data_IF_784377768444
#
_entry.id   IF_784377768444
#
_cell.length_a   1.000
_cell.length_b   1.000
_cell.length_c   1.000
_cell.angle_alpha   90.00
_cell.angle_beta   90.00
_cell.angle_gamma   90.00
#
_symmetry.space_group_name_H-M   'P 1'
#
loop_
_entity.id
_entity.type
_entity.pdbx_description
1 polymer ?
#
# COMPACT_ATOMS: atom_id res chain seq x y z
N UNK A 1 -37.92 -13.25 7.77
CA UNK A 1 -36.87 -13.77 7.65
C UNK A 1 -35.69 -13.55 8.34
N UNK A 2 -35.30 -14.38 9.47
CA UNK A 2 -34.19 -13.43 10.28
C UNK A 2 -32.84 -14.28 10.47
N UNK A 3 -32.04 -12.75 9.70
CA UNK A 3 -30.56 -13.21 9.18
C UNK A 3 -29.85 -13.06 10.82
N UNK A 4 -29.48 -14.12 11.17
CA UNK A 4 -28.76 -14.50 12.00
C UNK A 4 -27.23 -14.03 11.58
N UNK A 5 -26.37 -12.46 12.19
CA UNK A 5 -25.34 -12.45 12.39
C UNK A 5 -24.50 -13.32 13.17
N UNK A 6 -23.55 -13.39 12.24
CA UNK A 6 -22.39 -13.88 13.16
C UNK A 6 -20.60 -13.33 12.76
N UNK A 7 -20.80 -12.51 13.94
CA UNK A 7 -19.75 -11.51 14.20
C UNK A 7 -18.37 -13.06 14.33
N UNK A 8 -17.34 -12.42 13.60
CA UNK A 8 -15.87 -13.73 13.94
C UNK A 8 -14.75 -12.61 14.12
N UNK A 9 -14.60 -12.11 14.98
CA UNK A 9 -13.87 -11.06 15.06
C UNK A 9 -11.92 -11.86 15.01
N UNK A 10 -11.46 -11.88 14.07
CA UNK A 10 -9.61 -12.57 13.28
C UNK A 10 -9.21 -11.00 14.35
N UNK A 11 -8.32 -11.46 15.30
CA UNK A 11 -7.33 -10.38 16.18
C UNK A 11 -6.43 -11.03 15.58
N UNK A 12 -5.34 -10.66 14.45
CA UNK A 12 -4.14 -10.65 14.03
C UNK A 12 -2.96 -9.70 14.70
N UNK A 13 -2.65 -10.93 16.04
CA UNK A 13 -1.49 -10.03 16.68
C UNK A 13 -0.16 -10.73 16.03
N UNK A 14 0.82 -9.29 15.49
CA UNK A 14 1.69 -9.52 14.82
C UNK A 14 2.83 -9.64 16.20
N UNK A 15 3.30 -10.82 16.63
CA UNK A 15 4.45 -10.78 17.68
C UNK A 15 6.03 -10.77 17.00
N UNK A 16 6.77 -9.63 16.89
CA UNK A 16 8.04 -9.03 16.71
C UNK A 16 9.15 -10.12 17.31
N UNK A 17 9.66 -10.74 16.56
CA UNK A 17 10.96 -11.61 17.34
C UNK A 17 12.61 -10.93 17.47
N UNK A 18 12.26 -10.25 18.68
CA UNK A 18 13.23 -9.67 18.68
C UNK A 18 14.64 -10.16 19.09
N UNK A 19 15.32 -10.68 17.73
CA UNK A 19 16.73 -11.56 18.27
C UNK A 19 17.79 -10.27 18.48
N UNK A 20 18.32 -10.38 19.92
CA UNK A 20 18.86 -9.80 20.25
C UNK A 20 20.39 -10.65 20.57
N UNK A 21 21.12 -10.48 19.59
CA UNK A 21 22.67 -10.84 19.37
C UNK A 21 23.26 -10.65 20.36
N UNK A 22 23.88 -11.71 21.63
CA UNK A 22 24.70 -11.75 22.27
C UNK A 22 26.26 -12.08 22.10
N UNK A 23 27.13 -10.58 22.09
CA UNK A 23 28.32 -10.45 21.94
C UNK A 23 29.13 -11.98 23.01
N UNK A 24 30.02 -12.61 22.27
CA UNK A 24 30.61 -13.19 22.41
C UNK A 24 32.36 -12.44 22.93
N UNK A 25 33.01 -12.59 24.22
CA UNK A 25 34.20 -12.40 24.40
C UNK A 25 35.49 -13.06 23.74
N UNK A 26 36.70 -12.79 23.51
CA UNK A 26 37.71 -13.59 22.97
C UNK A 26 38.53 -13.82 24.03
N UNK A 27 39.43 -14.66 23.78
CA UNK A 27 40.72 -15.13 24.25
C UNK A 27 42.15 -15.56 23.28
N UNK A 28 42.71 -14.11 23.50
CA UNK A 28 44.11 -14.87 22.48
C UNK A 28 44.77 -16.21 23.02
N UNK A 29 45.56 -16.78 21.72
CA UNK A 29 46.38 -17.59 21.96
C UNK A 29 47.08 -17.93 21.04
N UNK A 30 48.51 -17.28 20.76
CA UNK A 30 49.74 -17.31 20.11
C UNK A 30 50.05 -18.69 19.81
N UNK A 31 51.30 -18.83 18.79
CA UNK A 31 51.80 -19.62 18.19
C UNK A 31 52.37 -19.70 16.88
N UNK A 32 53.45 -19.03 16.69
CA UNK A 32 54.29 -18.71 15.20
C UNK A 32 54.56 -20.18 14.34
N UNK A 33 54.28 -19.98 13.18
CA UNK A 33 55.88 -19.75 12.00
C UNK A 33 55.40 -19.09 10.26
N UNK A 34 55.81 -18.51 9.84
CA UNK A 34 56.70 -18.21 8.40
C UNK A 34 56.02 -18.66 7.37
N UNK A 35 55.29 -17.90 6.36
CA UNK A 35 56.82 -17.23 5.51
C UNK A 35 56.25 -15.89 4.46
N UNK A 36 56.36 -14.61 4.34
CA UNK A 36 57.05 -14.22 3.22
C UNK A 36 55.91 -14.25 1.89
N UNK A 37 55.70 -13.41 1.67
CA UNK A 37 55.12 -13.18 -0.10
C UNK A 37 53.81 -12.49 -0.14
N UNK A 38 53.78 -10.81 -0.37
CA UNK A 38 52.62 -10.37 -1.14
C UNK A 38 53.25 -10.07 -2.77
N UNK A 39 52.02 -9.92 -3.28
CA UNK A 39 51.22 -8.80 -3.50
C UNK A 39 50.03 -8.88 -4.24
N UNK A 40 49.43 -8.04 -3.51
CA UNK A 40 47.87 -7.22 -4.53
C UNK A 40 47.11 -8.34 -5.45
N UNK A 41 46.23 -8.90 -4.88
CA UNK A 41 44.77 -8.72 -5.85
C UNK A 41 43.28 -8.48 -4.93
N UNK A 42 42.96 -7.08 -5.01
CA UNK A 42 41.93 -6.64 -4.52
C UNK A 42 41.11 -7.76 -5.55
N UNK A 43 40.27 -8.24 -5.02
CA UNK A 43 39.22 -9.11 -5.72
C UNK A 43 37.81 -8.45 -4.71
N UNK A 44 37.79 -7.38 -5.51
CA UNK A 44 36.37 -6.64 -5.48
C UNK A 44 35.59 -7.55 -5.66
N UNK A 45 34.81 -8.21 -5.30
CA UNK A 45 33.77 -9.01 -5.53
C UNK A 45 32.58 -8.23 -5.38
N UNK A 46 32.93 -7.56 -6.32
CA UNK A 46 31.36 -6.83 -7.57
C UNK A 46 30.50 -7.81 -7.95
N UNK A 47 30.00 -8.73 -6.74
CA UNK A 47 28.44 -9.60 -6.84
C UNK A 47 27.74 -8.14 -6.74
N UNK A 48 27.23 -7.74 -8.12
CA UNK A 48 26.36 -7.31 -9.03
C UNK A 48 25.23 -7.73 -8.79
N UNK A 49 24.77 -8.17 -7.84
CA UNK A 49 23.58 -8.90 -6.53
C UNK A 49 22.91 -8.17 -8.09
N UNK A 50 22.43 -8.17 -9.34
CA UNK A 50 20.99 -7.85 -10.70
C UNK A 50 20.69 -9.50 -9.91
N UNK A 51 20.02 -10.10 -9.09
CA UNK A 51 19.08 -10.41 -8.86
C UNK A 51 17.86 -9.88 -9.86
N UNK A 52 17.76 -10.58 -10.99
CA UNK A 52 16.41 -9.85 -11.53
C UNK A 52 14.72 -9.90 -10.91
N UNK A 53 15.24 -9.71 -10.03
CA UNK A 53 13.81 -9.44 -8.94
C UNK A 53 12.83 -8.59 -9.80
N UNK A 54 12.05 -8.71 -10.35
CA UNK A 54 11.41 -7.87 -10.55
C UNK A 54 10.40 -6.79 -9.85
N UNK A 55 11.01 -5.82 -9.97
CA UNK A 55 10.58 -4.48 -9.48
C UNK A 55 8.63 -4.17 -9.12
N UNK A 56 8.60 -4.44 -7.95
CA UNK A 56 7.25 -4.30 -7.46
C UNK A 56 6.78 -2.77 -8.10
N UNK A 57 5.80 -3.00 -9.41
CA UNK A 57 5.17 -1.82 -9.78
C UNK A 57 4.79 -0.98 -8.64
N UNK A 58 4.75 0.44 -9.12
CA UNK A 58 3.88 1.43 -8.18
C UNK A 58 2.45 2.03 -9.20
N UNK A 59 1.39 1.77 -8.52
CA UNK A 59 -0.01 2.26 -8.73
C UNK A 59 0.51 4.11 -9.05
N UNK A 60 0.72 4.45 -10.37
CA UNK A 60 0.52 5.69 -10.56
C UNK A 60 -0.60 6.32 -11.48
N UNK A 61 -0.73 8.19 -11.17
CA UNK A 61 -1.64 8.65 -11.99
C UNK A 61 -1.10 9.97 -12.54
N UNK A 62 -2.21 10.68 -12.46
CA UNK A 62 -2.37 12.11 -13.24
C UNK A 62 -1.82 13.09 -11.59
N UNK A 63 -1.47 14.58 -12.10
CA UNK A 63 -1.55 15.54 -11.07
C UNK A 63 -2.89 15.17 -10.24
N UNK A 64 -2.87 15.81 -8.94
CA UNK A 64 -4.45 15.40 -8.16
C UNK A 64 -4.93 17.04 -8.69
N UNK A 65 -5.99 16.86 -8.65
CA UNK A 65 -6.37 19.09 -9.53
C UNK A 65 -7.35 19.67 -7.59
N UNK A 66 -6.19 18.91 -6.46
CA UNK A 66 -6.35 19.30 -4.78
C UNK A 66 -5.51 20.28 -5.16
N UNK A 67 -6.08 21.62 -4.62
CA UNK A 67 -5.15 22.48 -3.98
C UNK A 67 -4.55 22.38 -2.75
N UNK A 68 -3.37 22.86 -2.11
CA UNK A 68 -2.80 22.60 -0.49
C UNK A 68 -2.92 21.52 -0.29
N UNK A 69 -2.19 20.26 -0.72
CA UNK A 69 -2.45 19.09 -0.20
C UNK A 69 -1.31 19.29 1.08
N UNK A 70 -1.66 18.54 2.00
CA UNK A 70 -0.29 18.27 3.04
C UNK A 70 -0.20 16.78 3.26
N UNK A 71 1.05 15.89 3.07
CA UNK A 71 1.26 15.07 3.27
C UNK A 71 1.37 14.46 4.74
N UNK A 72 0.52 13.45 5.06
CA UNK A 72 0.35 13.16 6.48
C UNK A 72 0.89 11.55 6.56
N UNK A 73 0.96 11.14 6.05
CA UNK A 73 1.69 9.88 5.73
C UNK A 73 2.75 9.17 4.67
N UNK A 74 4.18 8.67 4.60
CA UNK A 74 4.78 8.87 3.52
C UNK A 74 6.07 7.96 3.59
N UNK A 75 5.54 6.42 3.89
CA UNK A 75 6.19 5.19 3.78
C UNK A 75 6.46 4.73 2.89
N UNK A 76 7.75 4.27 2.47
CA UNK A 76 8.54 2.81 1.82
C UNK A 76 8.77 2.09 2.58
N UNK A 77 8.63 1.17 2.14
CA UNK A 77 9.16 -0.31 2.92
C UNK A 77 10.22 -1.22 1.87
N UNK A 78 11.33 -1.42 2.25
CA UNK A 78 12.16 -2.47 1.85
C UNK A 78 11.96 -3.68 1.14
N UNK A 79 10.86 -4.13 1.25
CA UNK A 79 9.85 -5.13 -0.09
C UNK A 79 9.26 -4.67 -1.20
N UNK A 80 9.33 -2.88 -1.30
CA UNK A 80 8.47 -2.53 -2.50
C UNK A 80 7.41 -1.55 -2.40
N UNK A 81 6.75 -2.61 -1.27
CA UNK A 81 5.32 -1.54 -0.94
C UNK A 81 5.53 -0.56 -0.25
N UNK A 82 3.91 0.38 -0.46
CA UNK A 82 4.14 1.55 0.23
C UNK A 82 2.91 2.32 1.01
N UNK A 83 2.64 3.29 1.47
CA UNK A 83 1.98 3.41 2.39
C UNK A 83 1.96 5.24 2.10
N UNK A 84 0.96 6.28 1.39
CA UNK A 84 0.88 7.31 1.41
C UNK A 84 0.02 7.57 1.69
N UNK A 85 -0.66 9.25 2.34
CA UNK A 85 -1.37 9.59 2.60
C UNK A 85 -1.37 10.86 2.68
N UNK A 86 -2.25 11.54 2.08
CA UNK A 86 -1.92 13.32 1.66
C UNK A 86 -3.67 13.42 2.30
N UNK A 87 -3.73 14.88 2.83
CA UNK A 87 -4.76 15.45 3.34
C UNK A 87 -5.25 17.09 2.49
N UNK A 88 -6.32 17.05 2.05
CA UNK A 88 -6.75 18.48 1.90
C UNK A 88 -6.85 19.41 2.83
N UNK A 89 -6.11 20.94 2.62
CA UNK A 89 -5.92 22.01 3.59
C UNK A 89 -7.07 22.20 4.23
N UNK A 90 -8.42 22.31 3.89
CA UNK A 90 -9.73 22.51 4.57
C UNK A 90 -9.83 20.80 5.72
N UNK A 91 -9.23 19.68 5.48
CA UNK A 91 -9.16 18.46 6.08
C UNK A 91 -10.45 17.82 5.59
N UNK A 92 -11.32 17.75 4.44
CA UNK A 92 -12.59 17.03 3.61
C UNK A 92 -12.24 16.32 3.21
N UNK A 93 -11.17 15.89 2.65
CA UNK A 93 -10.64 14.57 2.20
C UNK A 93 -8.97 14.62 2.10
N UNK A 94 -9.04 12.89 2.50
CA UNK A 94 -7.93 12.31 2.82
C UNK A 94 -7.25 11.63 1.45
N UNK A 95 -6.41 11.46 0.63
CA UNK A 95 -6.55 10.98 -0.54
C UNK A 95 -5.40 9.75 0.18
N UNK A 96 -5.88 8.29 -0.46
CA UNK A 96 -4.87 7.39 -0.15
C UNK A 96 -4.17 6.48 -1.31
N UNK A 97 -2.66 5.91 -0.97
CA UNK A 97 -1.93 5.36 -2.25
C UNK A 97 -1.38 4.31 -1.63
N UNK A 98 -1.56 3.19 -1.97
CA UNK A 98 -0.84 1.77 -1.16
C UNK A 98 -0.95 0.85 -1.90
N UNK A 99 -0.12 0.19 -1.50
CA UNK A 99 0.56 -1.26 -2.15
C UNK A 99 1.03 -2.20 -0.49
N UNK A 100 0.09 -3.50 -1.01
CA UNK A 100 0.75 -4.22 -0.11
C UNK A 100 0.59 -5.34 -0.65
N UNK A 101 1.78 -6.58 0.37
CA UNK A 101 1.55 -7.62 -0.93
C UNK A 101 0.15 -8.38 -0.48
N UNK A 102 0.45 -9.37 -1.57
CA UNK A 102 -1.22 -10.17 -1.58
C UNK A 102 -1.14 -11.09 -0.58
N UNK A 103 -2.55 -10.99 0.32
CA UNK A 103 -2.39 -11.73 1.18
C UNK A 103 -3.86 -12.71 0.99
N UNK A 104 -4.74 -12.82 0.30
CA UNK A 104 -5.58 -13.37 -0.10
C UNK A 104 -5.12 -14.84 -0.24
N UNK A 105 -6.15 -15.73 0.60
CA UNK A 105 -6.29 -17.48 1.15
C UNK A 105 -6.98 -18.35 0.05
N UNK A 106 -6.58 -19.39 0.38
CA UNK A 106 -7.43 -20.13 -0.60
C UNK A 106 -8.78 -20.41 -0.36
N UNK A 107 -9.88 -20.43 -1.05
CA UNK A 107 -11.38 -20.21 -0.89
C UNK A 107 -12.18 -18.94 0.05
N UNK A 108 -11.63 -17.76 0.45
CA UNK A 108 -11.53 -16.61 0.26
C UNK A 108 -11.79 -15.61 -1.41
N UNK A 109 -13.25 -15.11 -1.25
CA UNK A 109 -13.56 -14.59 -2.23
C UNK A 109 -12.99 -13.11 -2.64
N UNK A 110 -12.64 -12.91 -3.39
CA UNK A 110 -11.39 -11.90 -4.19
C UNK A 110 -12.64 -10.92 -3.08
N UNK A 111 -13.64 -10.30 -3.53
CA UNK A 111 -14.48 -9.22 -2.87
C UNK A 111 -14.40 -9.06 -1.51
N UNK A 112 -14.13 -10.24 -0.92
CA UNK A 112 -14.46 -10.36 0.42
C UNK A 112 -13.27 -9.47 1.00
N UNK A 113 -11.84 -10.10 0.42
CA UNK A 113 -10.86 -9.91 0.76
C UNK A 113 -10.21 -8.14 0.67
N UNK A 114 -10.89 -8.22 -0.38
CA UNK A 114 -10.39 -6.74 -0.85
C UNK A 114 -10.99 -5.81 0.03
N UNK A 115 -12.44 -6.09 0.16
CA UNK A 115 -13.03 -5.16 0.85
C UNK A 115 -12.63 -5.35 2.38
N UNK A 116 -12.48 -6.09 3.00
CA UNK A 116 -11.91 -6.32 4.88
C UNK A 116 -10.15 -5.66 4.49
N UNK A 117 -9.80 -5.82 3.22
CA UNK A 117 -8.37 -5.27 3.17
C UNK A 117 -8.69 -3.07 3.07
N UNK A 118 -9.57 -2.97 1.93
CA UNK A 118 -9.97 -1.74 1.73
C UNK A 118 -10.39 -0.84 3.28
N UNK A 119 -10.94 -1.82 4.02
CA UNK A 119 -11.80 -1.23 5.42
C UNK A 119 -10.32 -1.19 6.36
N UNK A 120 -8.98 -1.95 6.29
CA UNK A 120 -7.87 -1.88 7.01
C UNK A 120 -7.86 -0.32 6.92
N UNK A 121 -7.47 -0.07 5.83
CA UNK A 121 -6.90 1.47 5.56
C UNK A 121 -7.30 2.68 6.44
N UNK A 122 -8.47 2.57 7.21
CA UNK A 122 -8.67 3.81 8.01
C UNK A 122 -8.25 3.73 8.98
N UNK A 123 -7.43 4.88 9.30
CA UNK A 123 -6.62 5.43 10.12
C UNK A 123 -6.90 5.11 11.23
N UNK A 124 -8.61 5.99 11.53
CA UNK A 124 -9.22 5.46 13.06
C UNK A 124 -9.61 4.01 13.59
N UNK A 125 -9.63 3.14 12.86
CA UNK A 125 -9.89 2.09 12.76
C UNK A 125 -11.22 1.93 13.72
N UNK A 126 -12.14 2.73 12.85
CA UNK A 126 -13.72 2.91 13.28
C UNK A 126 -14.17 1.97 13.70
N UNK A 127 -15.30 2.02 14.33
CA UNK A 127 -16.31 0.83 15.14
C UNK A 127 -17.30 1.07 14.44
N UNK A 128 -18.05 1.90 14.09
CA UNK A 128 -18.75 2.31 13.03
C UNK A 128 -18.16 2.16 11.67
N UNK A 129 -18.97 1.17 10.82
CA UNK A 129 -18.93 1.15 9.67
C UNK A 129 -20.03 0.36 9.13
N UNK A 130 -19.91 0.73 8.16
CA UNK A 130 -21.79 0.63 7.13
C UNK A 130 -20.92 0.13 5.49
N UNK A 131 -21.04 -1.30 4.93
CA UNK A 131 -20.58 -1.40 4.05
C UNK A 131 -21.54 -0.66 2.91
N UNK A 132 -21.03 -0.05 1.64
CA UNK A 132 -21.91 -0.03 0.46
C UNK A 132 -21.91 -0.82 -0.48
N UNK A 133 -20.95 -0.74 -1.35
CA UNK A 133 -21.35 -1.76 -2.75
C UNK A 133 -19.12 -2.27 -3.17
N UNK A 134 -19.59 -2.89 -4.18
CA UNK A 134 -18.34 -3.80 -4.51
C UNK A 134 -18.50 -3.73 -6.21
N UNK A 135 -17.98 -3.19 -7.23
CA UNK A 135 -18.53 -3.02 -8.36
C UNK A 135 -16.98 -3.42 -9.34
N UNK A 136 -16.81 -4.18 -10.23
CA UNK A 136 -15.89 -4.48 -10.70
C UNK A 136 -16.21 -3.32 -11.80
N UNK A 137 -14.68 -2.67 -12.40
CA UNK A 137 -15.23 -1.53 -13.66
C UNK A 137 -14.04 -2.15 -14.62
N UNK A 138 -15.24 -2.70 -15.64
CA UNK A 138 -14.33 -3.46 -16.56
C UNK A 138 -13.41 -2.17 -17.69
N UNK A 139 -13.66 -1.05 -17.79
CA UNK A 139 -12.90 -0.11 -18.64
C UNK A 139 -11.06 -0.29 -17.88
N UNK A 140 -11.21 0.11 -16.55
CA UNK A 140 -10.28 0.18 -15.68
C UNK A 140 -9.37 -1.29 -15.82
N UNK A 141 -10.04 -2.28 -15.65
CA UNK A 141 -9.58 -3.84 -15.65
C UNK A 141 -8.68 -4.02 -16.93
N UNK A 142 -9.69 -3.98 -18.03
CA UNK A 142 -9.04 -3.97 -19.21
C UNK A 142 -7.58 -3.45 -19.57
N UNK A 143 -7.64 -1.67 -18.88
CA UNK A 143 -6.61 -0.81 -18.68
C UNK A 143 -5.45 -1.44 -18.09
N UNK A 144 -5.48 -1.64 -17.10
CA UNK A 144 -4.34 -2.53 -16.29
C UNK A 144 -4.04 -3.77 -16.25
N UNK A 145 -5.05 -4.64 -17.40
CA UNK A 145 -5.13 -6.16 -17.53
C UNK A 145 -4.89 -7.06 -16.10
N UNK A 146 -6.12 -6.52 -14.80
CA UNK A 146 -6.31 -7.06 -13.68
C UNK A 146 -7.44 -6.80 -13.83
N UNK A 147 -8.22 -7.30 -12.93
CA UNK A 147 -9.53 -7.07 -12.21
C UNK A 147 -9.44 -5.59 -11.10
N UNK A 148 -9.96 -4.74 -11.46
CA UNK A 148 -10.17 -3.50 -11.06
C UNK A 148 -11.73 -3.20 -10.15
N UNK A 149 -11.80 -2.95 -9.01
CA UNK A 149 -12.76 -3.17 -8.24
C UNK A 149 -12.94 -1.80 -7.68
N UNK A 150 -14.37 -1.15 -7.89
CA UNK A 150 -14.72 -0.01 -6.69
C UNK A 150 -15.49 -0.63 -5.77
N UNK A 151 -15.20 -0.07 -4.72
CA UNK A 151 -15.96 -0.55 -3.37
C UNK A 151 -16.09 0.87 -2.46
N UNK A 152 -17.11 0.77 -2.38
CA UNK A 152 -17.64 2.15 -1.74
C UNK A 152 -18.27 1.20 0.45
N UNK A 153 -18.14 2.33 0.94
CA UNK A 153 -18.29 2.13 2.54
C UNK A 153 -18.13 3.64 3.11
N UNK A 154 -18.85 3.42 4.62
CA UNK A 154 -18.99 4.72 5.62
C UNK A 154 -18.04 3.76 6.65
N UNK A 155 -17.45 5.16 7.36
CA UNK A 155 -16.84 4.62 8.44
C UNK A 155 -17.02 5.92 9.40
N UNK A 156 -17.25 5.67 10.50
CA UNK A 156 -17.72 7.05 11.68
C UNK A 156 -19.25 6.94 11.75
N UNK A 157 -19.12 8.22 12.36
CA UNK A 157 -20.82 8.35 12.81
C UNK A 157 -20.97 9.88 13.12
N UNK A 158 -22.29 10.73 12.51
CA UNK A 158 -22.54 11.86 12.71
C UNK A 158 -21.37 13.00 12.13
N UNK A 159 -20.61 13.89 12.96
CA UNK A 159 -19.80 14.99 12.04
C UNK A 159 -18.50 14.09 12.07
N UNK A 160 -18.34 12.66 12.60
CA UNK A 160 -17.29 12.09 12.17
C UNK A 160 -17.32 11.27 11.46
N UNK A 161 -18.75 11.05 10.41
CA UNK A 161 -18.85 10.31 9.37
C UNK A 161 -18.02 10.62 8.06
N UNK A 162 -17.45 9.73 7.68
CA UNK A 162 -16.20 9.64 6.34
C UNK A 162 -17.10 8.49 5.13
N UNK A 163 -17.20 9.16 4.26
CA UNK A 163 -17.40 8.36 2.97
C UNK A 163 -16.01 7.85 1.72
N UNK A 164 -16.10 6.47 2.01
CA UNK A 164 -15.11 5.98 0.82
C UNK A 164 -15.49 5.09 -0.23
N UNK A 165 -14.29 6.23 -1.46
CA UNK A 165 -14.19 5.48 -2.53
C UNK A 165 -12.56 5.04 -2.63
N UNK A 166 -13.06 3.64 -2.95
CA UNK A 166 -11.56 3.11 -3.27
C UNK A 166 -11.42 2.43 -4.81
N UNK A 167 -10.49 2.37 -5.28
CA UNK A 167 -10.19 1.56 -6.51
C UNK A 167 -8.92 0.68 -5.98
N UNK A 168 -9.63 -0.80 -5.81
CA UNK A 168 -8.70 -1.55 -5.22
C UNK A 168 -8.18 -2.80 -6.55
N UNK A 169 -7.04 -2.89 -7.33
CA UNK A 169 -7.04 -4.10 -7.83
C UNK A 169 -5.70 -5.11 -7.26
N UNK A 170 -6.23 -6.10 -7.51
CA UNK A 170 -5.22 -7.53 -7.07
C UNK A 170 -4.56 -8.17 -8.38
N UNK A 171 -3.08 -8.12 -7.95
CA UNK A 171 -1.99 -9.21 -8.88
C UNK A 171 -1.84 -10.24 -8.01
N UNK A 172 -1.13 -11.43 -8.75
CA UNK A 172 -0.77 -12.73 -8.19
C UNK A 172 0.06 -12.18 -6.84
N UNK A 173 0.68 -11.02 -6.68
CA UNK A 173 1.81 -10.50 -5.38
C UNK A 173 1.57 -9.28 -4.68
N UNK A 174 0.51 -8.37 -5.09
CA UNK A 174 0.45 -7.47 -4.29
C UNK A 174 -0.81 -6.80 -4.85
N UNK A 175 -1.27 -6.81 -3.75
CA UNK A 175 -2.70 -5.42 -4.01
C UNK A 175 -2.77 -4.20 -3.60
N UNK A 176 -3.21 -3.32 -4.45
CA UNK A 176 -3.01 -1.88 -4.81
C UNK A 176 -4.22 -1.06 -4.27
N UNK A 177 -4.35 -0.16 -3.52
CA UNK A 177 -5.33 0.41 -3.15
C UNK A 177 -5.50 2.16 -3.64
N UNK A 178 -6.22 2.98 -4.13
CA UNK A 178 -6.26 4.07 -4.42
C UNK A 178 -7.53 4.74 -3.66
N UNK A 179 -7.12 5.22 -2.71
CA UNK A 179 -8.97 5.53 -1.81
C UNK A 179 -9.49 7.01 -1.87
N UNK A 180 -10.02 7.59 -1.80
CA UNK A 180 -10.86 8.80 -1.20
C UNK A 180 -11.42 8.66 0.05
N UNK A 181 -11.05 9.24 1.11
CA UNK A 181 -11.46 9.32 2.68
C UNK A 181 -12.57 10.54 2.62
N UNK A 182 -13.75 11.07 2.77
CA UNK A 182 -13.92 12.24 2.60
C UNK A 182 -15.11 12.60 3.37
N UNK A 183 -15.87 13.62 3.69
CA UNK A 183 -17.45 14.34 4.43
C UNK A 183 -18.19 13.93 3.19
N UNK A 184 -19.47 13.21 4.12
CA UNK A 184 -20.39 12.90 3.25
C UNK A 184 -20.49 14.08 1.95
N UNK A 185 -21.00 15.58 2.61
CA UNK A 185 -20.92 16.31 0.94
C UNK A 185 -19.70 16.62 0.04
N UNK A 186 -18.41 16.27 0.65
CA UNK A 186 -17.44 16.71 -0.64
C UNK A 186 -17.42 15.27 -1.16
N UNK A 187 -17.81 13.71 -0.35
CA UNK A 187 -17.65 12.58 -1.51
C UNK A 187 -18.65 12.95 -2.51
N UNK A 188 -19.78 13.28 -2.33
CA UNK A 188 -20.95 13.97 -3.62
C UNK A 188 -20.42 14.37 -4.65
N UNK A 189 -20.29 15.94 -3.62
CA UNK A 189 -19.34 16.89 -4.87
C UNK A 189 -18.08 16.07 -5.95
N UNK A 190 -17.36 15.56 -5.22
CA UNK A 190 -16.50 15.14 -5.98
C UNK A 190 -16.49 13.73 -6.75
N UNK A 191 -17.22 13.42 -6.64
CA UNK A 191 -17.59 11.92 -7.51
C UNK A 191 -17.13 10.99 -8.55
N UNK A 192 -17.54 12.45 -9.59
CA UNK A 192 -17.01 12.58 -10.80
C UNK A 192 -15.45 12.75 -11.15
N UNK A 193 -15.18 13.69 -10.16
CA UNK A 193 -13.64 14.29 -10.17
C UNK A 193 -13.03 12.85 -9.85
N UNK A 194 -13.47 12.04 -9.10
CA UNK A 194 -12.68 10.68 -8.52
C UNK A 194 -12.50 9.96 -9.82
N UNK A 195 -13.58 9.68 -10.01
CA UNK A 195 -13.59 8.77 -11.69
C UNK A 195 -12.55 9.11 -12.38
N UNK A 196 -12.38 10.32 -12.89
CA UNK A 196 -11.51 10.75 -13.81
C UNK A 196 -10.63 10.58 -13.40
N UNK A 197 -10.16 10.87 -12.21
CA UNK A 197 -8.38 10.90 -11.32
C UNK A 197 -8.50 8.87 -11.68
N UNK A 198 -9.29 8.08 -11.43
CA UNK A 198 -8.74 6.48 -11.22
C UNK A 198 -8.44 6.02 -12.59
N UNK A 199 -9.64 6.61 -13.70
CA UNK A 199 -9.16 6.38 -15.17
C UNK A 199 -7.75 6.92 -15.79
N UNK A 200 -7.08 7.56 -14.64
CA UNK A 200 -5.37 8.10 -15.17
C UNK A 200 -4.71 7.15 -14.43
N UNK A 201 -5.14 6.07 -13.75
CA UNK A 201 -4.39 5.23 -13.31
C UNK A 201 -3.41 4.40 -13.91
N UNK A 202 -2.01 3.83 -13.20
CA UNK A 202 -1.08 3.15 -14.55
C UNK A 202 -0.39 2.35 -13.44
N UNK A 203 0.28 0.95 -13.48
CA UNK A 203 0.82 0.33 -12.95
C UNK A 203 2.21 0.76 -13.45
N UNK A 204 3.39 1.41 -13.47
CA UNK A 204 4.33 1.79 -13.66
C UNK A 204 5.62 0.95 -13.10
N UNK A 205 6.94 1.01 -13.58
CA UNK A 205 7.96 0.51 -13.25
C UNK A 205 8.50 1.79 -12.77
N UNK A 206 8.96 1.81 -10.86
CA UNK A 206 9.50 2.90 -10.59
C UNK A 206 10.77 2.93 -11.18
N UNK A 207 11.58 2.46 -11.39
CA UNK A 207 12.66 2.61 -12.31
C UNK A 207 12.78 3.64 -13.77
N UNK A 208 11.57 3.44 -14.48
CA UNK A 208 11.47 3.91 -15.60
C UNK A 208 10.65 5.51 -15.42
N UNK A 209 9.99 5.12 -14.14
CA UNK A 209 9.26 6.73 -13.89
C UNK A 209 10.35 7.95 -13.63
N UNK A 210 11.47 7.52 -13.88
CA UNK A 210 12.46 8.42 -12.51
C UNK A 210 11.99 8.40 -10.83
N UNK A 211 12.95 9.10 -10.27
CA UNK A 211 12.99 8.74 -8.65
C UNK A 211 12.03 9.73 -8.29
N UNK A 212 11.30 10.80 -9.29
CA UNK A 212 10.53 11.42 -8.29
C UNK A 212 8.97 11.35 -8.98
N UNK A 213 8.46 9.80 -9.77
CA UNK A 213 7.34 9.41 -9.87
C UNK A 213 6.10 9.01 -8.64
N UNK A 214 6.67 8.84 -7.49
CA UNK A 214 6.03 8.69 -6.44
C UNK A 214 5.62 9.40 -5.77
N UNK A 215 6.36 10.84 -6.07
CA UNK A 215 5.89 12.16 -5.73
C UNK A 215 5.41 13.23 -6.59
N UNK A 216 5.46 12.56 -7.55
CA UNK A 216 4.42 13.76 -8.93
C UNK A 216 2.73 13.78 -8.14
N UNK A 217 2.17 13.43 -7.71
CA UNK A 217 1.37 13.38 -6.41
C UNK A 217 1.24 14.54 -5.38
N UNK A 218 2.43 15.45 -5.14
CA UNK A 218 3.15 15.96 -3.84
C UNK A 218 3.01 17.30 -4.36
N UNK A 219 3.04 17.97 -6.18
CA UNK A 219 3.28 19.06 -6.42
C UNK A 219 2.37 19.87 -7.57
#
# INVERSE_FOLDING_TARGET
>A
MKRLSRSLAAALMLALLAGCGQAQPGTDVNGSSSSVGQPNQSVSDSSDGSTGGQTVPALMGGALPFTGMESVTAENYPDGTYFYQDVTQDGQTDVFNVCQPNRIIDGVDEDDYLCAAARALDPESSTAYQFGDVVQDPDDSQALSYPVYRITFTTGANEDQRDWTVFALNTDSHTYFYAFRATPQAAEDLSDLYADIFSQLTLADPAQSGNNAIRRNQT
#
